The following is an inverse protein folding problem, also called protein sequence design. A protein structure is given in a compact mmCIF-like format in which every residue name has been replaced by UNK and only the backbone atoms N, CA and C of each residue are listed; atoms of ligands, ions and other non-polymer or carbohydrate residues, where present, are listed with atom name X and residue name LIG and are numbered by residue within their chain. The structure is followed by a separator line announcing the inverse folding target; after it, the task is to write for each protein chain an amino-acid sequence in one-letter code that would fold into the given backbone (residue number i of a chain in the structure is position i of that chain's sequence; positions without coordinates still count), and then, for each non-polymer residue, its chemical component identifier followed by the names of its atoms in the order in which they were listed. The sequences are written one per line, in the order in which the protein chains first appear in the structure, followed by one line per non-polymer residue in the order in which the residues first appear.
data_IF_115454313926
#
_entry.id   IF_115454313926
#
_cell.length_a   1.000
_cell.length_b   1.000
_cell.length_c   1.000
_cell.angle_alpha   90.00
_cell.angle_beta   90.00
_cell.angle_gamma   90.00
#
_symmetry.space_group_name_H-M   'P 1'
#
loop_
_entity.id
_entity.type
_entity.pdbx_description
1 polymer ?
#
# COMPACT_ATOMS: atom_id res chain seq x y z
N UNK A 1 -1.92 -9.18 5.02
CA UNK A 1 -3.38 -9.52 4.30
C UNK A 1 -3.32 -10.72 4.58
N UNK A 2 -4.81 -10.97 4.25
CA UNK A 2 -5.64 -12.31 4.49
C UNK A 2 -5.10 -13.44 2.96
N UNK A 3 -5.21 -12.63 1.82
CA UNK A 3 -4.94 -13.42 0.93
C UNK A 3 -3.09 -14.00 0.98
N UNK A 4 -2.18 -13.47 1.42
CA UNK A 4 -0.68 -14.28 2.06
C UNK A 4 -1.40 -15.53 2.63
N UNK A 5 -2.05 -15.42 3.15
CA UNK A 5 -2.29 -16.63 4.21
C UNK A 5 -3.40 -18.24 3.73
N UNK A 6 -3.92 -17.46 2.80
CA UNK A 6 -4.91 -18.42 2.39
C UNK A 6 -4.66 -19.54 1.29
N UNK A 7 -3.53 -19.05 0.35
CA UNK A 7 -2.85 -19.94 -0.60
C UNK A 7 -1.40 -20.59 0.04
N UNK A 8 -1.61 -20.85 1.64
CA UNK A 8 -0.16 -21.99 2.36
C UNK A 8 -1.16 -22.79 2.92
N UNK A 9 -0.96 -23.63 3.23
CA UNK A 9 -0.56 -24.53 4.72
C UNK A 9 0.03 -23.59 5.88
N UNK A 10 -0.69 -23.92 7.14
CA UNK A 10 0.06 -23.75 8.43
C UNK A 10 1.20 -23.83 8.48
N UNK A 11 1.51 -25.09 8.61
CA UNK A 11 2.88 -26.14 8.99
C UNK A 11 4.10 -25.47 8.01
N UNK A 12 3.94 -24.49 7.00
CA UNK A 12 5.07 -23.85 5.98
C UNK A 12 5.12 -22.85 6.36
N UNK A 13 4.73 -21.87 7.34
CA UNK A 13 4.51 -20.48 7.55
C UNK A 13 5.59 -20.55 8.93
N UNK A 14 6.37 -19.42 8.59
CA UNK A 14 7.11 -19.05 9.65
C UNK A 14 7.07 -17.54 9.79
N UNK A 15 7.26 -16.93 11.07
CA UNK A 15 7.95 -15.09 10.75
C UNK A 15 8.46 -15.36 11.29
N UNK A 16 9.97 -14.16 10.26
CA UNK A 16 11.04 -14.20 10.52
C UNK A 16 10.95 -12.46 10.95
N UNK A 17 11.74 -11.89 12.10
CA UNK A 17 11.65 -11.16 13.05
C UNK A 17 13.35 -10.19 12.72
N UNK A 18 13.38 -9.03 12.28
CA UNK A 18 14.75 -8.27 12.66
C UNK A 18 15.72 -8.70 11.44
N UNK A 19 15.49 -9.49 10.75
CA UNK A 19 15.47 -9.41 9.30
C UNK A 19 16.37 -8.22 8.33
N UNK A 20 17.60 -8.44 7.58
CA UNK A 20 18.00 -7.24 6.88
C UNK A 20 18.15 -7.66 5.48
N UNK A 21 18.60 -9.10 5.65
CA UNK A 21 18.87 -9.48 4.76
C UNK A 21 17.75 -11.06 4.04
N UNK A 22 17.02 -11.05 2.81
CA UNK A 22 16.27 -12.03 2.82
C UNK A 22 16.49 -13.52 2.76
N UNK A 23 17.97 -14.01 2.82
CA UNK A 23 18.58 -14.68 2.46
C UNK A 23 19.30 -15.36 3.48
N UNK A 24 19.85 -14.50 4.50
CA UNK A 24 21.08 -14.24 5.60
C UNK A 24 20.29 -14.10 6.84
N UNK A 25 20.41 -14.95 8.04
CA UNK A 25 19.63 -15.18 9.31
C UNK A 25 20.46 -14.25 10.02
N UNK A 26 21.28 -13.62 10.24
CA UNK A 26 22.05 -13.20 10.75
C UNK A 26 20.83 -11.80 11.59
N UNK A 27 21.25 -11.57 12.91
CA UNK A 27 20.46 -11.33 14.10
C UNK A 27 19.00 -11.07 13.79
N UNK A 28 18.36 -12.34 13.61
CA UNK A 28 16.82 -12.32 12.94
C UNK A 28 16.69 -13.66 13.69
N UNK A 29 15.60 -13.60 14.12
CA UNK A 29 14.67 -14.73 15.35
C UNK A 29 13.49 -15.61 14.35
N UNK A 30 13.18 -16.16 14.82
CA UNK A 30 12.02 -17.19 13.63
C UNK A 30 11.32 -17.22 14.83
N UNK A 31 9.81 -17.34 14.77
CA UNK A 31 8.68 -16.94 15.56
C UNK A 31 7.72 -18.09 14.95
N UNK A 32 7.15 -19.09 15.67
CA UNK A 32 6.03 -20.08 15.29
C UNK A 32 4.62 -19.88 15.37
N UNK A 33 3.68 -19.54 14.66
CA UNK A 33 2.62 -19.53 14.70
C UNK A 33 1.21 -20.35 15.22
N UNK A 34 1.12 -19.76 16.33
CA UNK A 34 -0.42 -20.23 16.94
C UNK A 34 -1.72 -20.55 16.33
N UNK A 35 -2.11 -19.17 15.69
CA UNK A 35 -3.20 -18.83 15.58
C UNK A 35 -3.27 -18.18 14.23
N UNK A 36 -4.04 -18.01 13.20
CA UNK A 36 -4.27 -17.22 12.10
C UNK A 36 -6.10 -16.88 12.20
N UNK A 37 -5.92 -15.72 12.03
CA UNK A 37 -7.73 -15.16 12.43
C UNK A 37 -7.45 -14.06 11.07
N UNK A 38 -8.12 -14.44 10.51
CA UNK A 38 -8.75 -13.81 8.78
C UNK A 38 -10.22 -12.98 8.94
N UNK A 39 -9.94 -11.86 8.61
CA UNK A 39 -11.31 -11.31 8.87
C UNK A 39 -12.46 -11.78 8.02
N UNK A 40 -13.63 -11.95 8.76
CA UNK A 40 -15.39 -12.63 8.47
C UNK A 40 -15.32 -12.34 7.06
N UNK A 41 -15.54 -11.20 6.62
CA UNK A 41 -15.89 -10.36 5.27
C UNK A 41 -14.57 -10.83 3.91
N UNK A 42 -13.49 -11.40 4.68
CA UNK A 42 -12.86 -11.98 3.62
C UNK A 42 -13.40 -12.73 2.27
N UNK A 43 -12.69 -12.29 0.84
CA UNK A 43 -13.29 -13.08 0.24
C UNK A 43 -12.46 -13.28 -1.03
N UNK A 44 -11.81 -14.23 -1.54
CA UNK A 44 -10.72 -13.81 -2.77
C UNK A 44 -10.96 -13.00 -4.04
N UNK A 45 -12.26 -12.49 -4.03
CA UNK A 45 -12.40 -12.07 -5.52
C UNK A 45 -12.54 -10.39 -4.84
N UNK A 46 -12.03 -10.14 -4.23
CA UNK A 46 -12.08 -8.37 -3.45
C UNK A 46 -11.04 -8.22 -2.46
N UNK A 47 -10.59 -6.98 -2.61
CA UNK A 47 -9.53 -6.90 -1.37
C UNK A 47 -9.71 -5.69 -0.63
N UNK A 48 -11.45 -5.54 -0.64
CA UNK A 48 -11.31 -4.71 0.48
C UNK A 48 -11.67 -4.65 2.11
N UNK A 49 -11.78 -6.79 2.06
CA UNK A 49 -11.69 -7.05 3.61
C UNK A 49 -10.05 -8.20 3.89
N UNK A 50 -9.00 -7.75 2.93
CA UNK A 50 -7.55 -8.40 2.79
C UNK A 50 -7.08 -8.38 4.00
N UNK A 51 -7.39 -8.32 5.09
CA UNK A 51 -6.58 -8.68 6.46
C UNK A 51 -7.02 -9.69 7.43
N UNK A 52 -5.88 -9.93 8.05
CA UNK A 52 -5.77 -10.99 9.43
C UNK A 52 -4.40 -10.85 10.62
N UNK A 53 -4.90 -11.31 10.86
CA UNK A 53 -4.05 -11.63 12.59
C UNK A 53 -3.61 -12.72 12.89
N UNK A 54 -1.83 -13.13 12.63
CA UNK A 54 -1.15 -13.82 13.52
C UNK A 54 -0.80 -13.49 14.97
N UNK A 55 -1.35 -15.20 15.20
CA UNK A 55 -0.74 -15.07 16.59
C UNK A 55 0.33 -15.52 17.01
N UNK A 56 1.57 -15.59 17.50
CA UNK A 56 2.82 -15.99 17.52
C UNK A 56 2.54 -16.77 18.66
N UNK A 57 3.13 -18.26 18.54
CA UNK A 57 2.87 -19.31 20.09
C UNK A 57 3.91 -18.54 21.32
N UNK A 58 5.06 -18.20 20.93
CA UNK A 58 5.47 -17.51 22.46
C UNK A 58 5.99 -15.83 22.06
N UNK A 59 6.01 -15.02 23.06
CA UNK A 59 6.29 -13.96 23.16
C UNK A 59 7.61 -13.26 22.44
N UNK A 60 7.95 -12.74 21.33
CA UNK A 60 9.34 -12.03 21.23
C UNK A 60 9.58 -11.16 21.81
N UNK A 61 10.62 -10.82 22.61
CA UNK A 61 11.79 -9.32 23.65
C UNK A 61 11.59 -8.51 22.25
N UNK A 62 11.30 -7.25 22.34
CA UNK A 62 11.94 -6.18 21.71
C UNK A 62 13.61 -5.84 21.67
N UNK A 63 14.25 -5.83 20.93
CA UNK A 63 15.33 -5.31 20.43
C UNK A 63 15.86 -4.17 19.77
N UNK A 64 17.23 -3.83 19.20
CA UNK A 64 17.74 -3.08 18.44
C UNK A 64 16.73 -3.35 17.10
N UNK A 65 16.95 -4.41 16.54
CA UNK A 65 16.62 -4.50 15.16
C UNK A 65 14.83 -5.37 15.59
N UNK A 66 14.57 -5.54 16.77
CA UNK A 66 12.89 -6.02 16.52
C UNK A 66 12.16 -4.86 17.40
N UNK A 67 11.13 -3.84 16.52
CA UNK A 67 10.24 -2.99 16.85
C UNK A 67 8.68 -3.03 16.73
N UNK A 68 7.77 -2.56 17.76
CA UNK A 68 6.07 -2.45 17.08
C UNK A 68 6.51 -1.48 16.32
N UNK A 69 5.49 -1.47 15.09
CA UNK A 69 4.96 -0.04 14.91
C UNK A 69 3.58 0.58 15.46
N UNK A 70 3.13 1.27 15.58
CA UNK A 70 1.88 2.11 16.23
C UNK A 70 0.88 1.83 15.43
N UNK A 71 -0.54 1.18 15.80
CA UNK A 71 -1.72 1.39 15.07
C UNK A 71 -2.13 2.57 15.56
N UNK A 72 -3.37 2.84 14.26
CA UNK A 72 -3.60 4.11 14.02
C UNK A 72 -4.72 4.63 15.30
N UNK A 73 -5.02 5.59 15.90
CA UNK A 73 -5.68 6.47 16.99
C UNK A 73 -7.32 6.70 15.82
N UNK A 74 -8.21 6.97 16.36
CA UNK A 74 -9.57 7.09 15.59
C UNK A 74 -9.40 8.66 15.53
N UNK A 75 -8.72 9.96 16.15
CA UNK A 75 -8.09 11.25 15.40
C UNK A 75 -6.91 10.94 14.15
N UNK A 76 -6.04 9.59 14.18
CA UNK A 76 -5.62 9.91 13.04
C UNK A 76 -5.54 9.93 11.66
N UNK A 77 -5.58 11.06 11.19
CA UNK A 77 -6.18 11.44 9.72
C UNK A 77 -4.97 12.15 9.26
N UNK A 78 -3.59 11.74 8.57
CA UNK A 78 -2.29 11.92 8.31
C UNK A 78 -2.81 12.87 7.08
N UNK A 79 -2.70 14.17 7.35
CA UNK A 79 -2.97 15.29 5.69
C UNK A 79 -2.05 14.42 4.36
N UNK A 80 -2.69 14.57 3.36
CA UNK A 80 -1.87 14.21 1.99
C UNK A 80 -0.44 13.90 1.87
N UNK A 81 -0.56 14.97 2.09
CA UNK A 81 1.38 15.61 2.14
C UNK A 81 1.74 14.79 2.69
N UNK A 82 1.31 14.15 3.86
CA UNK A 82 2.40 13.47 4.37
C UNK A 82 3.33 12.06 4.00
N UNK A 83 4.54 12.30 4.08
CA UNK A 83 5.48 11.38 3.03
C UNK A 83 4.79 10.21 4.19
N UNK A 84 4.82 9.10 3.15
CA UNK A 84 3.93 7.57 3.19
C UNK A 84 5.72 6.98 2.93
N UNK A 85 6.06 5.79 3.64
CA UNK A 85 6.35 5.24 3.14
C UNK A 85 6.33 3.60 3.32
N UNK A 86 7.28 2.68 3.12
CA UNK A 86 6.53 1.40 2.13
C UNK A 86 7.85 0.94 2.18
N UNK A 87 8.15 -0.59 3.17
CA UNK A 87 9.93 -1.55 2.91
C UNK A 87 9.54 -2.84 2.98
N UNK A 88 10.48 -3.66 2.28
CA UNK A 88 10.32 -4.80 2.06
C UNK A 88 11.21 -5.31 1.06
N UNK A 89 11.43 -6.49 0.63
CA UNK A 89 12.42 -7.63 -0.06
C UNK A 89 11.50 -7.75 -1.80
N UNK A 90 10.63 -6.99 -1.80
CA UNK A 90 9.92 -7.00 -3.27
C UNK A 90 10.71 -6.44 -4.11
N UNK A 91 10.92 -6.49 -5.28
CA UNK A 91 11.39 -5.84 -6.88
C UNK A 91 10.77 -4.47 -6.59
N UNK A 92 11.99 -3.49 -5.91
CA UNK A 92 11.84 -2.05 -6.24
C UNK A 92 11.89 -1.05 -7.56
N UNK A 93 11.11 -0.55 -7.84
CA UNK A 93 11.67 0.44 -9.26
C UNK A 93 11.90 1.70 -8.71
N UNK A 94 13.04 2.11 -9.18
CA UNK A 94 13.79 3.25 -9.00
C UNK A 94 13.23 4.21 -9.94
N UNK A 95 12.31 4.90 -9.69
CA UNK A 95 11.75 5.87 -10.47
C UNK A 95 12.45 7.40 -10.31
N UNK A 96 12.61 7.94 -11.37
CA UNK A 96 13.50 9.29 -11.01
C UNK A 96 12.09 10.16 -12.19
N UNK A 97 12.05 11.57 -11.36
CA UNK A 97 11.08 12.97 -12.06
C UNK A 97 11.32 12.21 -13.56
N UNK A 98 10.77 12.42 -14.36
CA UNK A 98 11.00 12.44 -15.99
C UNK A 98 10.33 13.76 -16.59
N UNK A 99 10.67 14.38 -17.43
CA UNK A 99 10.60 15.41 -17.78
C UNK A 99 9.88 15.40 -19.56
N UNK A 100 9.15 14.05 -19.65
CA UNK A 100 8.75 13.26 -20.58
C UNK A 100 7.39 12.52 -20.36
N UNK A 101 6.02 13.55 -21.22
CA UNK A 101 4.76 13.07 -21.12
C UNK A 101 4.67 11.98 -21.79
N UNK A 102 3.84 11.20 -20.87
CA UNK A 102 2.27 10.48 -21.35
C UNK A 102 1.11 10.64 -21.13
N UNK A 103 0.28 10.92 -21.45
CA UNK A 103 -1.12 11.84 -21.43
C UNK A 103 -2.00 10.75 -21.72
N UNK A 104 -2.74 10.14 -21.43
CA UNK A 104 -3.83 9.53 -21.10
C UNK A 104 -5.22 10.32 -20.96
N UNK A 105 -5.92 10.78 -22.17
CA UNK A 105 -6.92 11.26 -22.31
C UNK A 105 -8.10 10.47 -22.57
N UNK A 106 -9.38 10.54 -22.52
CA UNK A 106 -10.67 9.90 -22.79
C UNK A 106 -10.70 9.20 -24.02
N UNK A 107 -9.64 9.92 -24.99
CA UNK A 107 -9.81 9.90 -26.57
C UNK A 107 -8.39 9.18 -26.99
N UNK A 108 -8.19 8.70 -26.16
CA UNK A 108 -6.95 8.28 -27.09
C UNK A 108 -5.14 8.74 -27.31
N UNK A 109 -4.69 7.74 -27.28
CA UNK A 109 -3.33 8.37 -27.47
C UNK A 109 -2.97 9.51 -28.48
N UNK A 110 -2.62 10.46 -27.72
CA UNK A 110 -1.63 11.57 -28.99
C UNK A 110 -0.41 11.90 -28.17
N UNK A 111 0.70 12.30 -28.83
CA UNK A 111 2.12 12.39 -28.82
C UNK A 111 2.01 14.35 -29.23
N UNK A 112 2.88 15.19 -28.16
CA UNK A 112 2.89 16.33 -28.21
C UNK A 112 4.66 16.38 -27.76
N UNK A 113 5.77 16.87 -28.60
CA UNK A 113 6.80 17.09 -27.80
C UNK A 113 6.81 19.21 -26.98
N UNK A 114 7.56 19.33 -26.39
CA UNK A 114 7.47 19.87 -25.15
C UNK A 114 8.08 21.38 -25.80
N UNK A 115 8.35 21.30 -26.87
CA UNK A 115 8.50 22.76 -27.62
C UNK A 115 7.35 23.29 -28.23
N UNK A 116 6.40 23.49 -28.07
CA UNK A 116 5.01 23.90 -28.64
C UNK A 116 4.24 24.34 -27.61
N UNK A 117 4.32 24.40 -26.41
CA UNK A 117 3.54 24.85 -24.99
C UNK A 117 3.96 26.60 -24.87
N UNK A 118 4.96 26.65 -25.72
CA UNK A 118 5.55 28.41 -25.31
C UNK A 118 4.50 29.53 -26.11
N UNK A 119 3.40 29.09 -26.75
CA UNK A 119 3.07 30.29 -27.59
C UNK A 119 1.55 30.59 -27.52
N UNK A 120 0.62 30.16 -26.44
CA UNK A 120 -0.30 30.56 -25.98
C UNK A 120 -0.46 30.77 -24.35
N UNK A 121 0.33 32.24 -23.95
CA UNK A 121 -0.14 32.38 -22.68
C UNK A 121 0.04 33.89 -23.42
N UNK A 122 -0.63 34.42 -23.86
CA UNK A 122 -1.29 36.18 -23.77
C UNK A 122 -2.23 36.42 -24.28
N UNK A 123 -3.48 36.13 -23.55
CA UNK A 123 -4.86 36.66 -23.43
C UNK A 123 -5.65 35.52 -22.19
N UNK A 124 -6.54 35.79 -21.63
CA UNK A 124 -7.33 36.89 -21.32
C UNK A 124 -7.83 37.06 -20.11
N UNK A 125 -7.83 38.66 -18.84
CA UNK A 125 -8.12 38.52 -17.67
C UNK A 125 -9.36 38.24 -17.65
N UNK A 126 -9.65 38.27 -15.94
CA UNK A 126 -11.15 38.48 -15.51
C UNK A 126 -12.45 37.56 -15.34
N UNK A 127 -12.96 37.40 -14.64
CA UNK A 127 -13.97 37.76 -13.28
C UNK A 127 -13.45 37.13 -12.29
N UNK A 128 -13.82 37.86 -10.95
CA UNK A 128 -14.08 37.04 -9.52
C UNK A 128 -15.71 37.12 -9.29
N UNK A 129 -16.14 36.26 -9.03
CA UNK A 129 -16.77 36.33 -8.24
C UNK A 129 -17.13 35.52 -6.69
N UNK A 130 -17.32 35.80 -5.81
CA UNK A 130 -17.45 34.54 -4.02
C UNK A 130 -18.28 33.78 -3.45
N UNK A 131 -18.17 32.75 -3.42
CA UNK A 131 -18.91 32.13 -2.53
C UNK A 131 -17.96 31.10 -1.48
N UNK A 132 -18.49 32.01 -0.02
CA UNK A 132 -18.10 30.61 1.31
C UNK A 132 -18.33 29.37 1.61
N UNK A 133 -16.70 28.82 2.14
CA UNK A 133 -17.25 27.64 2.93
C UNK A 133 -17.95 26.57 2.91
N UNK A 134 -17.25 25.58 2.28
CA UNK A 134 -17.28 24.30 2.79
C UNK A 134 -15.81 23.53 3.50
N UNK A 135 -15.17 23.44 4.75
CA UNK A 135 -14.31 23.04 5.58
C UNK A 135 -14.31 21.13 4.58
N UNK A 136 -13.79 20.87 3.72
CA UNK A 136 -13.76 19.52 3.04
C UNK A 136 -12.29 19.38 3.75
N UNK A 137 -12.21 18.43 4.24
CA UNK A 137 -10.92 17.37 4.94
C UNK A 137 -10.92 16.88 3.87
N UNK A 138 -11.21 16.97 2.53
CA UNK A 138 -10.82 15.76 1.67
C UNK A 138 -9.67 15.81 0.59
N UNK A 139 -8.75 15.26 0.40
CA UNK A 139 -7.75 15.24 -0.35
C UNK A 139 -7.98 15.99 -1.87
N UNK A 140 -8.20 16.86 -2.16
CA UNK A 140 -8.76 17.66 -3.33
C UNK A 140 -7.70 18.63 -3.09
N UNK A 141 -6.16 18.54 -3.31
CA UNK A 141 -5.30 19.29 -3.85
C UNK A 141 -5.59 19.05 -5.41
N UNK A 142 -5.02 20.43 -5.90
CA UNK A 142 -5.26 20.50 -7.12
C UNK A 142 -4.49 19.50 -8.19
N UNK A 143 -5.13 18.66 -8.30
CA UNK A 143 -4.48 17.36 -9.34
C UNK A 143 -4.08 18.20 -10.49
N UNK A 144 -2.61 18.29 -11.16
CA UNK A 144 -2.17 18.64 -11.66
C UNK A 144 -1.71 17.94 -12.60
N UNK A 145 -2.33 17.26 -13.75
CA UNK A 145 -1.96 16.10 -14.51
C UNK A 145 -1.08 15.97 -15.59
N UNK A 146 -0.18 16.75 -14.73
CA UNK A 146 1.41 16.96 -15.49
C UNK A 146 2.40 16.22 -15.47
N UNK A 147 2.69 15.65 -14.21
CA UNK A 147 4.01 15.32 -13.69
C UNK A 147 3.31 13.64 -12.74
N UNK A 148 4.46 12.96 -14.28
CA UNK A 148 4.45 11.42 -14.39
C UNK A 148 5.96 11.08 -14.09
N UNK A 149 6.32 10.22 -13.17
CA UNK A 149 7.52 9.28 -12.67
C UNK A 149 7.69 8.13 -13.35
N UNK A 150 9.18 8.37 -14.26
CA UNK A 150 9.24 7.31 -15.19
C UNK A 150 10.30 6.63 -14.66
N UNK A 151 10.57 4.95 -14.94
CA UNK A 151 10.99 4.09 -14.69
C UNK A 151 13.01 4.83 -14.73
N UNK A 152 13.97 4.63 -14.16
CA UNK A 152 15.25 5.15 -14.55
C UNK A 152 16.35 3.91 -15.28
N UNK A 153 15.75 3.07 -15.26
CA UNK A 153 16.11 1.51 -15.45
C UNK A 153 15.20 0.91 -16.45
N UNK A 154 16.08 -0.07 -17.22
CA UNK A 154 15.36 -1.34 -16.91
C UNK A 154 14.74 -2.38 -16.01
N UNK A 155 13.38 -2.72 -15.64
CA UNK A 155 13.12 -3.35 -14.57
C UNK A 155 14.08 -5.01 -14.01
N UNK A 156 14.83 -4.63 -13.37
CA UNK A 156 15.81 -6.05 -13.68
C UNK A 156 14.72 -7.27 -12.42
N UNK A 157 14.28 -7.77 -12.98
CA UNK A 157 13.38 -8.75 -12.13
C UNK A 157 14.46 -9.61 -11.13
N UNK A 158 15.08 -9.13 -10.63
CA UNK A 158 16.32 -9.69 -9.30
C UNK A 158 15.56 -9.58 -7.95
N UNK A 159 15.02 -10.41 -7.20
CA UNK A 159 14.51 -9.69 -5.75
C UNK A 159 15.57 -9.47 -5.32
N UNK A 160 15.34 -8.21 -4.45
CA UNK A 160 16.37 -7.44 -3.39
C UNK A 160 17.02 -8.47 -2.51
N UNK A 161 17.99 -9.09 -2.31
CA UNK A 161 18.98 -9.34 -0.80
C UNK A 161 18.76 -8.95 -0.21
N UNK A 162 18.93 -7.63 -0.03
CA UNK A 162 18.74 -6.47 1.24
C UNK A 162 17.21 -5.85 1.10
N UNK A 163 16.86 -5.16 2.48
CA UNK A 163 16.05 -5.01 2.50
C UNK A 163 15.73 -3.27 1.90
N UNK A 164 14.32 -3.20 1.02
CA UNK A 164 14.41 -2.13 0.46
C UNK A 164 13.55 -0.92 0.98
N UNK A 165 13.29 -0.26 0.54
CA UNK A 165 12.20 1.20 0.88
C UNK A 165 12.22 2.33 -0.16
N UNK A 166 10.59 2.84 -0.31
CA UNK A 166 10.02 3.68 -0.79
C UNK A 166 9.55 4.61 -0.26
N UNK A 167 9.09 5.70 -1.25
CA UNK A 167 8.56 7.10 -0.67
C UNK A 167 7.31 6.45 -1.40
N UNK A 168 6.22 7.39 -0.99
CA UNK A 168 4.75 7.11 -1.93
C UNK A 168 3.86 8.55 -1.14
N UNK A 169 3.02 8.62 -2.26
CA UNK A 169 2.02 9.59 -1.43
C UNK A 169 0.73 9.60 -2.04
N UNK A 170 0.46 10.07 -1.18
CA UNK A 170 -1.22 9.49 -0.72
C UNK A 170 -2.54 10.23 -1.85
N UNK A 171 -3.06 9.30 -2.34
CA UNK A 171 -4.60 9.79 -3.25
C UNK A 171 -5.70 10.03 -2.45
N UNK A 172 -6.64 10.82 -2.94
CA UNK A 172 -8.29 10.61 -2.22
C UNK A 172 -8.49 9.54 -2.75
N UNK A 173 -9.34 8.67 -2.32
CA UNK A 173 -10.38 7.53 -2.79
C UNK A 173 -11.24 8.01 -3.95
N UNK A 174 -11.09 9.55 -4.05
CA UNK A 174 -12.53 9.92 -5.53
C UNK A 174 -11.44 9.99 -6.26
N UNK A 175 -10.10 10.59 -6.24
CA UNK A 175 -8.99 10.54 -7.90
C UNK A 175 -8.60 9.04 -7.70
N UNK A 176 -8.46 8.08 -7.04
CA UNK A 176 -8.04 6.96 -6.94
C UNK A 176 -9.15 6.42 -8.21
N UNK A 177 -10.75 6.40 -7.72
CA UNK A 177 -11.66 5.81 -8.05
C UNK A 177 -11.92 5.96 -9.48
N UNK A 178 -11.17 7.22 -10.19
CA UNK A 178 -10.89 7.93 -11.26
C UNK A 178 -9.95 7.39 -12.28
N UNK A 179 -9.03 7.11 -11.37
CA UNK A 179 -7.83 6.21 -12.09
C UNK A 179 -8.47 5.19 -12.22
N UNK A 180 -8.93 4.39 -11.52
CA UNK A 180 -9.31 3.25 -11.87
C UNK A 180 -10.27 2.51 -12.75
N UNK A 181 -10.78 4.00 -12.68
CA UNK A 181 -12.48 3.53 -13.41
C UNK A 181 -13.56 2.76 -12.56
N UNK A 182 -13.38 3.05 -11.51
CA UNK A 182 -14.28 2.06 -10.60
C UNK A 182 -14.79 3.24 -8.87
N UNK A 183 -16.13 3.37 -9.74
CA UNK A 183 -16.77 4.51 -9.19
C UNK A 183 -17.02 3.29 -7.67
N UNK A 184 -16.77 1.84 -7.32
CA UNK A 184 -17.38 1.55 -6.33
C UNK A 184 -16.25 0.99 -4.98
N UNK A 185 -14.91 2.05 -5.61
CA UNK A 185 -13.75 2.06 -4.61
C UNK A 185 -14.68 2.29 -3.27
N UNK A 186 -14.12 0.99 -2.48
CA UNK A 186 -14.33 1.00 -0.57
C UNK A 186 -13.40 1.70 -0.24
N UNK A 187 -14.34 2.55 0.72
CA UNK A 187 -13.52 3.30 1.46
C UNK A 187 -12.36 2.48 2.41
N UNK A 188 -12.56 0.96 2.54
CA UNK A 188 -11.47 0.34 3.44
C UNK A 188 -10.21 0.19 2.46
N UNK A 189 -10.10 0.50 1.34
CA UNK A 189 -9.09 0.96 0.48
C UNK A 189 -8.46 2.22 0.49
N UNK A 190 -6.79 2.41 0.67
CA UNK A 190 -6.32 4.07 0.60
C UNK A 190 -5.49 3.95 -0.61
N UNK A 191 -5.16 4.76 -1.14
CA UNK A 191 -4.22 4.61 -2.59
C UNK A 191 -3.41 5.94 -2.36
N UNK A 192 -2.10 5.07 -3.17
CA UNK A 192 -1.12 5.94 -3.01
C UNK A 192 -0.10 6.07 -4.97
N UNK A 193 0.45 7.23 -4.99
CA UNK A 193 1.03 7.51 -6.38
C UNK A 193 2.77 6.96 -5.95
N UNK A 194 2.32 6.49 -7.38
CA UNK A 194 4.73 6.23 -7.07
C UNK A 194 5.22 7.03 -7.40
N UNK A 195 5.33 8.17 -6.44
CA UNK A 195 6.44 9.26 -6.40
C UNK A 195 8.31 8.88 -6.43
N UNK A 196 8.28 8.28 -5.34
CA UNK A 196 10.01 7.87 -5.26
C UNK A 196 9.70 6.22 -5.34
N UNK A 197 9.38 5.96 -6.09
CA UNK A 197 9.78 4.05 -6.38
C UNK A 197 7.85 3.64 -6.30
N UNK A 198 8.04 2.12 -6.83
CA UNK A 198 6.75 1.06 -6.76
C UNK A 198 7.30 0.04 -6.43
N UNK A 199 6.55 -1.05 -5.78
CA UNK A 199 6.51 -2.45 -5.38
C UNK A 199 5.71 -3.08 -6.26
N UNK A 200 6.29 -4.10 -6.74
CA UNK A 200 5.94 -5.22 -7.90
C UNK A 200 5.39 -6.45 -7.51
N UNK A 201 6.54 -7.17 -6.84
CA UNK A 201 6.33 -8.70 -6.32
C UNK A 201 6.96 -8.61 -5.09
N UNK A 202 6.28 -9.79 -4.12
CA UNK A 202 7.72 -9.82 -2.72
C UNK A 202 6.92 -9.42 -1.33
N UNK A 203 6.30 -7.58 -1.44
CA UNK A 203 5.91 -7.37 -0.58
C UNK A 203 4.07 -7.67 -0.39
N UNK A 204 3.48 -8.23 -0.89
CA UNK A 204 2.02 -8.36 -0.41
C UNK A 204 2.03 -8.98 1.48
N UNK A 205 1.18 -7.98 1.83
CA UNK A 205 1.09 -7.38 2.92
C UNK A 205 1.99 -7.15 3.99
N UNK A 206 2.88 -6.42 3.34
CA UNK A 206 3.99 -5.61 3.90
C UNK A 206 3.34 -3.95 4.71
N UNK A 207 3.96 -3.28 5.10
CA UNK A 207 2.98 -2.14 6.31
C UNK A 207 3.65 -0.93 4.96
N UNK A 208 1.86 -0.12 4.88
CA UNK A 208 2.38 1.15 4.70
C UNK A 208 2.54 2.14 6.06
N UNK A 209 3.47 2.57 5.92
CA UNK A 209 4.01 3.51 7.86
C UNK A 209 3.77 4.81 7.01
N UNK A 210 3.43 5.88 8.44
CA UNK A 210 3.94 7.38 8.23
C UNK A 210 4.21 7.66 9.22
N UNK A 211 5.37 8.80 9.56
CA UNK A 211 5.97 9.11 10.83
C UNK A 211 4.83 10.51 11.74
N UNK A 212 4.72 10.58 12.62
CA UNK A 212 3.92 11.46 13.16
C UNK A 212 4.74 12.52 13.88
N UNK A 213 4.13 13.90 14.17
CA UNK A 213 4.99 15.11 14.76
C UNK A 213 5.70 14.89 15.97
N UNK A 214 5.38 14.08 16.77
CA UNK A 214 5.83 13.21 18.09
C UNK A 214 6.69 12.25 17.15
N UNK A 215 7.31 11.63 16.02
CA UNK A 215 8.51 10.95 15.64
C UNK A 215 7.98 9.45 15.54
N UNK A 216 6.64 8.85 16.38
CA UNK A 216 6.24 7.75 15.97
C UNK A 216 5.76 6.97 14.84
N UNK A 217 6.60 5.81 14.38
CA UNK A 217 5.79 5.62 13.36
C UNK A 217 4.21 4.74 13.59
N UNK A 218 3.43 5.22 12.73
CA UNK A 218 1.96 4.51 12.85
C UNK A 218 1.69 3.63 11.69
N UNK A 219 1.03 2.63 11.47
CA UNK A 219 0.54 2.00 10.54
C UNK A 219 -0.42 2.46 9.65
N UNK A 220 -0.28 2.65 8.30
CA UNK A 220 -1.81 3.69 7.48
C UNK A 220 -2.37 2.08 6.86
N UNK A 221 -1.78 1.58 6.03
CA UNK A 221 -2.24 0.12 5.74
C UNK A 221 -1.64 -1.07 5.48
N UNK A 222 -1.92 -2.10 4.68
CA UNK A 222 -1.04 -2.99 4.28
C UNK A 222 -1.03 -3.34 3.01
N UNK A 223 -0.24 -3.58 1.96
CA UNK A 223 -0.40 -3.96 0.64
C UNK A 223 -0.87 -4.99 0.42
N UNK A 224 -2.07 -4.44 -0.42
CA UNK A 224 -2.82 -5.38 -0.89
C UNK A 224 -2.25 -6.32 -2.14
N UNK A 225 -2.93 -7.50 -2.54
CA UNK A 225 -2.30 -8.15 -3.57
C UNK A 225 -3.00 -7.39 -4.90
N UNK A 226 -2.91 -6.49 -5.33
CA UNK A 226 -3.17 -6.51 -6.82
C UNK A 226 -1.22 -7.16 -7.39
N UNK A 227 -1.93 -7.99 -8.41
CA UNK A 227 -0.75 -8.47 -9.00
C UNK A 227 -0.70 -7.04 -10.10
N UNK A 228 0.14 -6.16 -9.93
CA UNK A 228 0.37 -5.14 -10.59
C UNK A 228 1.59 -5.50 -11.45
N UNK A 229 1.25 -5.78 -12.52
CA UNK A 229 2.66 -5.58 -13.07
C UNK A 229 3.96 -4.94 -12.96
N UNK A 230 4.86 -5.29 -13.00
CA UNK A 230 6.12 -4.71 -12.81
C UNK A 230 6.60 -3.05 -13.94
N UNK A 231 6.51 -2.31 -13.93
CA UNK A 231 6.54 -0.77 -14.76
C UNK A 231 4.98 -0.10 -15.20
N UNK A 232 4.25 -0.30 -14.12
CA UNK A 232 3.07 0.28 -14.19
C UNK A 232 3.38 1.45 -13.25
N UNK A 233 3.25 2.49 -13.68
CA UNK A 233 2.92 4.09 -12.62
C UNK A 233 1.88 4.61 -13.30
N UNK A 234 0.93 4.18 -13.91
CA UNK A 234 -0.09 4.96 -14.30
C UNK A 234 -1.37 4.59 -13.50
N UNK A 235 -1.31 3.40 -12.79
CA UNK A 235 -2.14 3.12 -12.04
C UNK A 235 -1.88 3.19 -9.95
N UNK A 236 -2.61 3.80 -9.51
CA UNK A 236 -2.38 3.82 -8.56
C UNK A 236 -2.20 2.52 -7.52
N UNK A 237 -0.64 2.25 -6.63
CA UNK A 237 -0.96 1.48 -5.46
C UNK A 237 -2.29 1.50 -4.60
N UNK A 238 -2.37 0.52 -4.48
CA UNK A 238 -3.81 -0.13 -3.50
C UNK A 238 -3.21 -0.79 -2.37
N UNK A 239 -3.48 -0.41 -1.10
CA UNK A 239 -3.46 -0.81 0.24
C UNK A 239 -4.98 -1.28 1.63
N UNK A 240 -4.93 -2.03 2.09
CA UNK A 240 -6.18 -1.83 3.08
C UNK A 240 -5.59 -1.13 3.79
N UNK A 241 -6.59 0.07 4.10
CA UNK A 241 -6.60 0.64 5.27
C UNK A 241 -6.64 0.52 6.67
N UNK A 242 -6.44 0.92 7.42
CA UNK A 242 -6.56 0.10 9.20
C UNK A 242 -7.05 0.22 9.58
N UNK A 243 -7.77 2.05 9.51
CA UNK A 243 -8.30 3.03 10.53
C UNK A 243 -9.96 2.00 10.30
N UNK A 244 -10.57 1.87 9.59
CA UNK A 244 -11.96 0.97 9.36
C UNK A 244 -11.85 -0.19 10.37
N UNK A 245 -10.48 -1.30 10.13
CA UNK A 245 -10.78 -2.29 11.49
C UNK A 245 -10.24 -2.13 12.45
N UNK A 246 -10.16 -0.90 13.40
CA UNK A 246 -9.96 -0.83 14.49
C UNK A 246 -10.51 -1.14 15.64
N UNK A 247 -11.61 -0.78 15.53
CA UNK A 247 -12.92 -1.26 16.27
C UNK A 247 -13.53 -2.52 16.66
N UNK A 248 -13.50 -2.83 15.13
CA UNK A 248 -14.35 -4.12 14.50
C UNK A 248 -13.53 -5.46 14.68
N UNK A 249 -12.39 -5.42 14.38
CA UNK A 249 -11.67 -6.36 14.02
C UNK A 249 -10.00 -6.49 15.03
N UNK A 250 -9.54 -5.56 14.82
CA UNK A 250 -8.36 -5.71 15.43
C UNK A 250 -7.77 -5.32 17.18
N UNK A 251 -8.95 -4.32 17.39
CA UNK A 251 -8.98 -4.21 19.04
C UNK A 251 -9.81 -5.70 19.64
N UNK A 252 -10.61 -5.88 19.48
CA UNK A 252 -11.36 -7.21 19.58
C UNK A 252 -10.02 -8.23 19.63
N UNK A 253 -9.94 -8.48 18.20
CA UNK A 253 -8.53 -10.01 18.13
C UNK A 253 -7.84 -9.76 19.18
N UNK A 254 -7.11 -8.60 19.15
CA UNK A 254 -5.93 -8.14 20.81
C UNK A 254 -6.23 -8.16 21.59
N UNK A 255 -7.34 -7.82 22.32
CA UNK A 255 -7.29 -7.53 23.66
C UNK A 255 -8.45 -8.07 24.03
N UNK A 256 -9.54 -8.66 23.52
CA UNK A 256 -10.79 -9.40 24.11
C UNK A 256 -11.07 -10.83 23.41
N UNK A 257 -11.16 -12.12 24.05
CA UNK A 257 -11.34 -13.05 23.14
C UNK A 257 -13.06 -13.40 22.53
N UNK A 258 -13.53 -12.08 21.68
CA UNK A 258 -14.90 -12.41 21.04
C UNK A 258 -14.52 -11.58 19.59
N UNK A 259 -12.75 -12.09 19.47
CA UNK A 259 -13.49 -11.77 17.69
C UNK A 259 -13.90 -12.70 16.82
N UNK A 260 -14.36 -12.32 16.08
CA UNK A 260 -15.12 -13.01 14.99
C UNK A 260 -13.95 -13.54 14.01
N UNK A 261 -13.09 -14.82 13.70
CA UNK A 261 -12.56 -15.35 12.88
C UNK A 261 -12.93 -16.43 12.31
N UNK A 262 -12.72 -15.88 10.45
CA UNK A 262 -12.77 -16.92 9.11
C UNK A 262 -11.45 -17.79 9.55
N UNK A 263 -12.05 -18.98 9.54
CA UNK A 263 -10.88 -20.10 9.81
C UNK A 263 -10.33 -20.19 8.68
N UNK A 264 -8.80 -20.85 8.17
CA UNK A 264 -8.34 -21.04 6.92
C UNK A 264 -8.66 -22.28 6.33
N UNK A 265 -9.19 -22.10 5.77
CA UNK A 265 -10.36 -23.71 4.78
C UNK A 265 -8.69 -24.61 4.79
N UNK A 266 -9.07 -25.63 4.72
CA UNK A 266 -8.00 -26.75 4.46
C UNK A 266 -8.44 -27.09 3.08
N UNK A 267 -7.66 -26.42 2.13
CA UNK A 267 -7.40 -26.68 1.38
C UNK A 267 -6.60 -28.08 1.08
N UNK A 268 -6.61 -28.86 0.62
CA UNK A 268 -5.95 -29.82 0.41
C UNK A 268 -5.35 -29.51 -0.82
N UNK A 269 -4.41 -28.96 -1.18
CA UNK A 269 -3.64 -28.47 -2.13
C UNK A 269 -3.26 -29.99 -2.51
N UNK A 270 -3.54 -30.74 -3.50
CA UNK A 270 -3.19 -32.13 -4.06
C UNK A 270 -2.89 -31.53 -5.24
N UNK A 271 -0.86 -31.18 -5.31
CA UNK A 271 -0.19 -30.98 -6.37
C UNK A 271 -0.87 -32.67 -6.57
N UNK A 272 -1.56 -32.76 -8.47
CA UNK A 272 -1.51 -34.12 -8.62
C UNK A 272 -0.44 -33.19 -9.85
N UNK A 273 0.74 -34.10 -9.58
CA UNK A 273 1.77 -34.10 -10.59
C UNK A 273 1.54 -34.90 -11.72
N UNK A 274 1.89 -34.26 -13.02
CA UNK A 274 1.79 -34.82 -13.88
C UNK A 274 2.61 -34.15 -14.71
#
# INVERSE_FOLDING_TARGET
SAHCLTEFTLSFLKIRLGSYSSSIKENASEATIETICIHPAYNESGDEYDIAIITLKNSVNCSQNVKTVCLPDKNDEPDCDYPMYMAGWGYKEPLEYNDRFFSWTAEGIFFKDYEDVQEESDSEKESQDAYEDVLSSDCDSDYYFGEFVTPTSEVRNEVPEILQQAQVQLISNDVCAKLMNDSSLSGNIVCANHNFGSFCLGDSGGPLVYKNSDGRWNLMGLVSATEMPCNVTNVPMLFIRIKPFMEDFIMPCIQNSTCKCKSLNKRLVYHDIF
#
